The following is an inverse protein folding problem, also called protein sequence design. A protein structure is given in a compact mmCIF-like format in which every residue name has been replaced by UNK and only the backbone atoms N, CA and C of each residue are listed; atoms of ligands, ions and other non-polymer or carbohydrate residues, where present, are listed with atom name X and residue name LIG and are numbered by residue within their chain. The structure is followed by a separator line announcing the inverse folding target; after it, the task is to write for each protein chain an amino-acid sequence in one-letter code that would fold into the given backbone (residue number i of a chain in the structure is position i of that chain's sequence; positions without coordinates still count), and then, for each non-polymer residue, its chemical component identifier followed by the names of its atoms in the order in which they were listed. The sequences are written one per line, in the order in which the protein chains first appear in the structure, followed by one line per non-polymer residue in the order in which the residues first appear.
data_IF_043044800514
#
_entry.id   IF_043044800514
#
_cell.length_a   1.000
_cell.length_b   1.000
_cell.length_c   1.000
_cell.angle_alpha   90.00
_cell.angle_beta   90.00
_cell.angle_gamma   90.00
#
_symmetry.space_group_name_H-M   'P 1'
#
loop_
_entity.id
_entity.type
_entity.pdbx_description
1 polymer ?
#
# COMPACT_ATOMS: atom_id res chain seq x y z
N UNK A 1 -9.79 -6.02 5.78
CA UNK A 1 -8.39 -6.35 5.63
C UNK A 1 -6.94 -5.17 6.10
N UNK A 2 -6.32 -5.49 6.87
CA UNK A 2 -4.85 -4.62 6.72
C UNK A 2 -4.16 -4.40 5.55
N UNK A 3 -4.23 -5.02 4.44
CA UNK A 3 -3.69 -4.19 2.85
C UNK A 3 -4.77 -3.34 2.69
N UNK A 4 -6.06 -3.21 2.72
CA UNK A 4 -6.91 -2.22 2.37
C UNK A 4 -5.95 -0.46 2.82
N UNK A 5 -5.55 -0.27 1.50
CA UNK A 5 -5.19 1.33 1.37
C UNK A 5 -3.92 1.39 2.22
N UNK A 6 -3.24 0.27 3.14
CA UNK A 6 -2.16 0.43 3.72
C UNK A 6 -0.64 -0.49 3.08
N UNK A 7 -1.48 -0.72 1.89
CA UNK A 7 0.28 -1.14 0.94
C UNK A 7 0.27 -0.29 0.12
N UNK A 8 1.35 0.54 0.08
CA UNK A 8 1.83 0.74 -1.00
C UNK A 8 2.87 0.35 -1.99
N UNK A 9 3.42 0.47 -3.30
CA UNK A 9 4.21 -0.24 -4.10
C UNK A 9 4.88 0.86 -4.95
N UNK A 10 6.32 0.66 -4.77
CA UNK A 10 7.32 1.06 -5.69
C UNK A 10 7.00 0.72 -7.29
N UNK A 11 6.09 2.11 -8.15
CA UNK A 11 5.46 1.03 -9.14
C UNK A 11 7.25 2.18 -10.39
N UNK A 12 7.78 2.27 -10.01
CA UNK A 12 8.72 2.82 -11.43
C UNK A 12 8.77 1.57 -11.86
N UNK A 13 9.43 0.39 -11.66
CA UNK A 13 9.40 -0.65 -12.74
C UNK A 13 8.19 -0.93 -13.73
N UNK A 14 6.99 -0.81 -12.88
CA UNK A 14 5.82 -1.32 -13.64
C UNK A 14 5.32 0.14 -14.81
N UNK A 15 5.05 1.54 -14.53
CA UNK A 15 4.99 2.53 -14.75
C UNK A 15 6.09 3.60 -15.00
N UNK A 16 7.11 3.10 -15.89
CA UNK A 16 8.31 3.56 -15.78
C UNK A 16 8.24 5.61 -16.45
N UNK A 17 7.10 5.92 -17.07
CA UNK A 17 7.10 7.02 -17.16
C UNK A 17 6.11 7.91 -16.26
N UNK A 18 6.03 6.98 -14.58
CA UNK A 18 5.56 7.55 -13.66
C UNK A 18 3.94 7.64 -13.67
N UNK A 19 3.10 8.25 -12.39
CA UNK A 19 1.91 8.30 -12.39
C UNK A 19 1.36 9.24 -11.37
N UNK A 20 0.19 10.60 -11.94
CA UNK A 20 -0.05 11.37 -10.93
C UNK A 20 -1.06 10.87 -9.59
N UNK A 21 -0.36 11.08 -8.08
CA UNK A 21 -0.99 10.49 -7.70
C UNK A 21 -2.26 10.77 -7.12
N UNK A 22 -3.53 12.18 -7.83
CA UNK A 22 -4.72 12.20 -7.70
C UNK A 22 -5.27 12.05 -9.20
N UNK A 23 -4.83 11.10 -10.01
CA UNK A 23 -5.32 11.02 -11.38
C UNK A 23 -4.53 10.05 -11.49
N UNK A 24 -4.94 8.82 -11.30
CA UNK A 24 -4.35 7.57 -11.59
C UNK A 24 -4.02 6.81 -12.85
N UNK A 25 -4.75 7.56 -14.06
CA UNK A 25 -4.81 6.81 -15.25
C UNK A 25 -3.76 7.74 -16.10
N UNK A 26 -2.94 8.93 -15.29
CA UNK A 26 -1.95 9.80 -15.94
C UNK A 26 -0.80 9.66 -15.78
N UNK A 27 0.22 10.17 -16.84
CA UNK A 27 1.50 9.77 -15.25
C UNK A 27 1.98 11.89 -15.30
N UNK A 28 1.46 12.69 -15.29
CA UNK A 28 1.56 14.06 -15.29
C UNK A 28 0.75 14.87 -14.68
N UNK A 29 -0.94 14.29 -14.77
CA UNK A 29 -1.85 15.24 -14.50
C UNK A 29 -2.89 15.25 -16.00
N UNK A 30 -2.63 15.67 -16.57
CA UNK A 30 -2.55 15.72 -17.84
C UNK A 30 -2.99 14.67 -19.09
N UNK A 31 -1.77 14.02 -19.46
CA UNK A 31 -1.31 12.79 -20.45
C UNK A 31 -1.44 11.66 -19.78
N UNK A 32 -2.87 11.17 -20.20
CA UNK A 32 -3.00 9.39 -20.23
C UNK A 32 -1.82 8.01 -20.02
N UNK A 33 -1.90 6.90 -19.61
CA UNK A 33 -0.76 6.25 -19.84
C UNK A 33 -1.12 5.71 -21.25
N UNK A 34 -0.29 5.29 -21.76
CA UNK A 34 -0.52 4.71 -23.44
C UNK A 34 0.24 3.13 -23.17
N UNK A 35 1.60 2.86 -22.06
CA UNK A 35 2.16 2.03 -21.95
C UNK A 35 2.44 1.59 -20.27
N UNK A 36 2.28 0.25 -20.05
CA UNK A 36 2.34 -0.14 -18.55
C UNK A 36 3.34 -1.56 -18.65
N UNK A 37 3.59 -1.87 -17.63
CA UNK A 37 4.20 -3.62 -17.66
C UNK A 37 3.40 -4.15 -16.73
N UNK A 38 2.80 -5.66 -17.08
CA UNK A 38 2.32 -6.72 -16.29
C UNK A 38 3.21 -7.04 -14.99
N UNK A 39 2.69 -6.84 -13.86
CA UNK A 39 2.92 -7.55 -12.58
C UNK A 39 3.92 -8.59 -12.80
N UNK A 40 3.31 -9.94 -13.31
CA UNK A 40 4.23 -10.55 -13.71
C UNK A 40 5.46 -10.87 -14.26
N UNK A 41 5.72 -9.58 -15.15
CA UNK A 41 6.51 -9.46 -16.13
C UNK A 41 8.04 -8.65 -15.37
N UNK A 42 8.07 -8.13 -14.09
CA UNK A 42 8.85 -7.16 -13.75
C UNK A 42 9.36 -8.57 -12.70
N UNK A 43 10.66 -7.71 -12.51
CA UNK A 43 11.57 -8.60 -11.67
C UNK A 43 11.27 -8.87 -10.36
N UNK A 44 11.19 -7.64 -9.58
CA UNK A 44 10.79 -7.45 -8.26
C UNK A 44 10.05 -5.91 -8.36
N UNK A 45 9.03 -6.00 -7.37
CA UNK A 45 8.41 -5.01 -6.38
C UNK A 45 8.27 -4.57 -5.16
N UNK A 46 8.77 -3.90 -5.32
CA UNK A 46 8.77 -3.29 -3.74
C UNK A 46 7.76 -2.96 -3.10
N UNK A 47 7.23 -3.50 -1.85
CA UNK A 47 5.88 -3.24 -1.23
C UNK A 47 6.42 -2.45 0.31
N UNK A 48 5.39 -1.33 0.76
CA UNK A 48 5.41 -1.08 2.39
C UNK A 48 4.38 -1.01 2.83
N UNK A 49 4.22 -1.62 3.77
CA UNK A 49 3.16 -1.63 4.92
C UNK A 49 3.55 0.67 4.88
N UNK A 50 2.64 0.72 5.13
CA UNK A 50 2.03 2.39 5.27
C UNK A 50 1.33 2.56 5.77
N UNK A 51 0.58 4.19 6.55
CA UNK A 51 -0.07 4.39 7.68
C UNK A 51 -0.18 3.84 8.80
N UNK A 52 0.81 3.87 9.67
CA UNK A 52 0.65 3.87 11.03
C UNK A 52 0.34 3.99 11.90
N UNK A 53 -0.40 5.55 12.00
CA UNK A 53 -0.98 6.39 12.57
C UNK A 53 -1.72 5.24 13.57
N UNK A 54 -2.56 4.51 13.02
CA UNK A 54 -4.15 3.80 14.23
C UNK A 54 -3.10 2.03 14.53
N UNK A 55 -2.00 2.34 14.41
CA UNK A 55 -1.40 0.65 14.38
C UNK A 55 -0.53 0.65 16.12
N UNK A 56 -0.93 -0.25 16.26
CA UNK A 56 -0.45 -1.02 17.88
C UNK A 56 0.49 -2.05 17.84
N UNK A 57 1.65 -2.09 19.10
CA UNK A 57 2.40 -2.87 18.90
C UNK A 57 1.86 -3.42 20.28
N UNK A 58 1.98 -4.84 20.23
CA UNK A 58 1.67 -5.63 21.90
C UNK A 58 2.60 -6.40 22.07
N UNK A 59 2.59 -6.08 23.48
CA UNK A 59 3.74 -7.26 23.92
C UNK A 59 3.06 -9.35 23.96
N UNK A 60 4.14 -9.99 23.45
CA UNK A 60 3.42 -11.15 23.27
C UNK A 60 2.75 -11.65 24.60
N UNK A 61 3.01 -11.27 25.47
CA UNK A 61 2.23 -11.96 26.96
C UNK A 61 0.68 -11.18 26.98
N UNK A 62 0.46 -10.70 26.06
CA UNK A 62 -1.52 -10.13 26.95
C UNK A 62 -2.37 -10.41 25.51
N UNK A 63 -3.44 -10.99 26.22
CA UNK A 63 -4.82 -11.38 25.77
C UNK A 63 -5.27 -10.28 25.18
N UNK A 64 -4.06 -9.46 24.28
CA UNK A 64 -5.30 -8.20 23.82
C UNK A 64 -6.33 -8.41 22.58
N UNK A 65 -7.53 -7.64 22.72
CA UNK A 65 -8.62 -7.53 22.14
C UNK A 65 -8.40 -5.83 21.50
N UNK A 66 -8.24 -5.87 20.53
CA UNK A 66 -8.48 -4.62 19.79
C UNK A 66 -9.02 -4.30 18.83
N UNK A 67 -10.50 -3.53 18.98
CA UNK A 67 -10.96 -3.57 18.27
C UNK A 67 -11.23 -2.12 17.44
N UNK A 68 -10.83 -1.82 15.69
CA UNK A 68 -11.39 -0.69 15.10
C UNK A 68 -11.93 0.57 15.94
N UNK A 69 -11.23 1.43 15.40
CA UNK A 69 -11.44 2.91 15.53
C UNK A 69 -12.93 2.60 14.01
N UNK A 70 -13.73 3.18 14.09
CA UNK A 70 -15.31 3.04 13.20
C UNK A 70 -14.77 1.59 12.65
N UNK A 71 -14.67 0.44 12.79
CA UNK A 71 -14.53 -0.36 12.14
C UNK A 71 -13.59 -1.06 11.54
N UNK A 72 -12.43 0.16 11.09
CA UNK A 72 -11.47 -0.29 10.44
C UNK A 72 -10.60 -1.62 11.16
N UNK A 73 -9.98 -2.86 10.34
CA UNK A 73 -8.97 -3.60 11.01
C UNK A 73 -7.35 -2.48 11.26
N UNK A 74 -7.42 -3.01 13.04
CA UNK A 74 -5.88 -2.47 13.15
C UNK A 74 -4.88 -3.54 12.63
N UNK A 75 -3.57 -2.75 12.15
CA UNK A 75 -2.87 -3.73 11.48
C UNK A 75 -2.29 -4.14 12.69
N UNK A 76 -2.50 -5.31 12.77
CA UNK A 76 -1.24 -6.24 13.70
C UNK A 76 -0.68 -6.25 13.33
N UNK A 77 1.02 -5.99 13.32
CA UNK A 77 2.19 -6.95 12.89
C UNK A 77 2.89 -7.30 13.75
N UNK A 78 2.65 -8.39 13.46
CA UNK A 78 3.57 -9.31 14.65
C UNK A 78 5.36 -9.56 13.97
N UNK A 79 6.03 -8.93 14.85
CA UNK A 79 7.31 -8.77 13.90
C UNK A 79 8.60 -10.06 15.10
#
# INVERSE_FOLDING_TARGET
DPCEFNLMMDASELIPQGFHFSKPRTYDGIHEWTEWRERGSVKSLRYYFIDFGLSRRYATNKNVKDVGIWGEDVLHCQF
#
